data_IF_786400576981
#
_entry.id   IF_786400576981
#
_cell.length_a   1.000
_cell.length_b   1.000
_cell.length_c   1.000
_cell.angle_alpha   90.00
_cell.angle_beta   90.00
_cell.angle_gamma   90.00
#
_symmetry.space_group_name_H-M   'P 1'
#
loop_
_entity.id
_entity.type
_entity.pdbx_description
1 polymer ?
#
# COMPACT_ATOMS: atom_id res chain seq x y z
N UNK A 19 -0.64 5.30 11.37
CA UNK A 19 0.18 5.52 10.18
C UNK A 19 -0.65 6.02 9.00
N UNK A 20 -1.53 5.16 8.50
CA UNK A 20 -2.39 5.50 7.38
C UNK A 20 -3.48 6.49 7.79
N UNK A 21 -4.37 6.81 6.86
CA UNK A 21 -5.46 7.74 7.12
C UNK A 21 -6.79 7.18 6.62
N UNK A 22 -7.36 6.23 7.35
CA UNK A 22 -8.67 5.68 7.01
C UNK A 22 -8.81 4.99 5.66
N UNK A 23 -7.72 4.93 4.89
CA UNK A 23 -7.74 4.28 3.58
C UNK A 23 -7.22 2.84 3.67
N UNK A 24 -7.45 2.04 2.63
CA UNK A 24 -7.14 0.60 2.71
C UNK A 24 -5.75 0.21 2.22
N UNK A 25 -5.43 0.62 1.00
CA UNK A 25 -4.10 0.45 0.45
C UNK A 25 -3.73 1.75 -0.22
N UNK A 26 -2.55 2.27 0.09
CA UNK A 26 -2.09 3.52 -0.50
C UNK A 26 -0.81 3.26 -1.28
N UNK A 27 -0.76 3.72 -2.53
CA UNK A 27 0.47 3.62 -3.34
C UNK A 27 1.11 5.00 -3.54
N UNK A 28 2.43 5.03 -3.71
CA UNK A 28 3.13 6.30 -3.88
C UNK A 28 4.41 6.26 -4.69
N UNK A 29 4.70 7.35 -5.40
CA UNK A 29 5.92 7.44 -6.23
C UNK A 29 6.60 8.84 -6.20
N UNK A 30 7.94 8.80 -6.24
CA UNK A 30 8.76 10.00 -6.27
C UNK A 30 8.53 10.78 -7.55
N UNK A 31 8.36 12.09 -7.43
CA UNK A 31 8.30 12.93 -8.62
C UNK A 31 9.66 12.87 -9.32
N UNK A 32 10.73 12.73 -8.54
CA UNK A 32 12.07 12.65 -9.09
C UNK A 32 12.14 11.49 -10.09
N UNK A 33 11.32 10.47 -9.84
CA UNK A 33 11.25 9.28 -10.69
C UNK A 33 10.47 9.51 -11.99
N UNK A 34 9.22 9.91 -11.86
CA UNK A 34 8.37 10.09 -13.04
C UNK A 34 8.86 11.22 -13.96
N UNK A 35 9.36 12.31 -13.38
CA UNK A 35 9.89 13.45 -14.15
C UNK A 35 10.84 12.99 -15.24
N UNK A 36 11.64 11.98 -14.90
CA UNK A 36 12.67 11.45 -15.77
C UNK A 36 12.10 10.59 -16.90
N UNK A 37 11.09 9.77 -16.59
CA UNK A 37 10.41 9.01 -17.64
C UNK A 37 9.53 9.93 -18.48
N UNK A 38 9.16 11.06 -17.88
CA UNK A 38 8.43 12.08 -18.59
C UNK A 38 9.34 12.74 -19.61
N UNK A 39 10.59 13.01 -19.20
CA UNK A 39 11.53 13.74 -20.03
C UNK A 39 11.84 13.02 -21.34
N UNK A 40 12.10 11.72 -21.28
CA UNK A 40 12.46 10.99 -22.50
C UNK A 40 11.23 10.44 -23.21
N UNK A 41 10.05 10.63 -22.63
CA UNK A 41 8.82 10.48 -23.40
C UNK A 41 8.69 11.71 -24.29
N UNK A 42 9.18 12.84 -23.79
CA UNK A 42 9.24 14.07 -24.58
C UNK A 42 10.43 14.05 -25.55
N UNK A 43 11.55 13.45 -25.12
CA UNK A 43 12.71 13.29 -25.99
C UNK A 43 12.44 12.32 -27.14
N UNK A 44 11.23 11.76 -27.16
CA UNK A 44 10.74 11.05 -28.34
C UNK A 44 10.52 12.07 -29.46
N UNK A 45 10.19 13.30 -29.07
CA UNK A 45 10.33 14.54 -29.86
C UNK A 45 9.16 14.91 -30.80
N UNK A 46 8.23 14.00 -31.03
CA UNK A 46 7.09 14.30 -31.88
C UNK A 46 6.03 15.08 -31.11
N UNK A 47 6.40 16.28 -30.65
CA UNK A 47 5.53 17.06 -29.77
C UNK A 47 5.47 18.54 -30.12
N UNK A 48 4.81 18.84 -31.24
CA UNK A 48 4.56 20.23 -31.61
C UNK A 48 3.05 20.49 -31.50
N UNK A 49 2.71 21.63 -30.92
CA UNK A 49 1.31 22.02 -30.71
C UNK A 49 0.90 23.20 -31.58
N UNK A 50 -0.14 23.01 -32.38
CA UNK A 50 -0.61 24.07 -33.27
C UNK A 50 -2.07 24.38 -32.99
N UNK A 51 -2.38 25.67 -32.99
CA UNK A 51 -3.76 26.12 -32.90
C UNK A 51 -3.88 27.45 -33.63
N UNK A 52 -4.94 27.59 -34.41
CA UNK A 52 -5.22 28.85 -35.09
C UNK A 52 -6.71 29.13 -35.00
N UNK A 53 -7.07 30.13 -34.20
CA UNK A 53 -8.44 30.61 -34.13
C UNK A 53 -8.73 31.47 -35.36
N UNK A 54 -9.75 31.07 -36.09
CA UNK A 54 -10.10 31.72 -37.34
C UNK A 54 -11.50 32.30 -37.19
N UNK A 55 -11.74 33.50 -37.72
CA UNK A 55 -10.69 34.32 -38.29
C UNK A 55 -10.20 35.35 -37.27
N UNK A 56 -10.13 34.93 -36.01
CA UNK A 56 -9.80 35.84 -34.91
C UNK A 56 -8.34 36.28 -34.94
N UNK A 57 -7.62 35.87 -35.99
CA UNK A 57 -6.24 36.29 -36.22
C UNK A 57 -5.31 35.90 -35.09
N UNK A 58 -5.48 34.69 -34.55
CA UNK A 58 -4.63 34.20 -33.47
C UNK A 58 -3.97 32.87 -33.81
N UNK A 59 -2.75 32.65 -33.31
CA UNK A 59 -2.07 31.36 -33.47
C UNK A 59 -0.81 31.17 -32.59
N UNK A 60 -0.53 29.91 -32.22
CA UNK A 60 0.72 29.50 -31.57
C UNK A 60 1.30 28.21 -32.13
N UNK A 61 2.62 28.12 -32.12
CA UNK A 61 3.31 26.89 -32.43
C UNK A 61 4.34 26.65 -31.34
N UNK A 62 4.03 25.75 -30.42
CA UNK A 62 4.91 25.46 -29.28
C UNK A 62 5.70 24.17 -29.43
N UNK A 63 7.03 24.25 -29.38
CA UNK A 63 7.88 23.06 -29.41
C UNK A 63 8.58 22.88 -28.06
N UNK A 64 8.37 21.71 -27.46
CA UNK A 64 8.72 21.50 -26.07
C UNK A 64 10.11 20.90 -25.81
N UNK A 65 10.78 21.51 -24.82
CA UNK A 65 12.07 21.05 -24.32
C UNK A 65 11.90 19.98 -23.23
N UNK A 66 11.12 20.30 -22.20
CA UNK A 66 10.92 19.42 -21.06
C UNK A 66 9.67 19.82 -20.26
N UNK A 67 9.04 18.84 -19.60
CA UNK A 67 8.03 19.14 -18.57
C UNK A 67 8.53 18.59 -17.24
N UNK A 68 8.18 19.28 -16.17
CA UNK A 68 8.74 18.97 -14.86
C UNK A 68 7.70 19.21 -13.78
N UNK A 69 7.26 18.11 -13.18
CA UNK A 69 6.25 18.16 -12.13
C UNK A 69 6.86 18.81 -10.88
N UNK A 70 6.10 19.67 -10.21
CA UNK A 70 6.59 20.37 -9.03
C UNK A 70 5.54 20.40 -7.93
N UNK A 71 5.93 20.91 -6.77
CA UNK A 71 5.01 21.11 -5.64
C UNK A 71 3.85 22.03 -5.98
N UNK A 72 2.90 22.12 -5.06
CA UNK A 72 1.81 23.07 -5.18
C UNK A 72 0.58 22.42 -5.77
N UNK A 73 0.77 21.18 -6.21
CA UNK A 73 -0.33 20.38 -6.72
C UNK A 73 -1.33 20.02 -5.62
N UNK A 74 -2.58 20.40 -5.84
CA UNK A 74 -3.65 20.16 -4.87
C UNK A 74 -4.65 19.16 -5.46
N UNK A 75 -5.11 18.26 -4.61
CA UNK A 75 -6.14 17.29 -4.96
C UNK A 75 -5.73 16.43 -6.16
N UNK A 76 -6.62 16.29 -7.13
CA UNK A 76 -6.33 15.54 -8.34
C UNK A 76 -5.19 16.19 -9.12
N UNK A 77 -5.20 17.52 -9.16
CA UNK A 77 -4.21 18.25 -9.97
C UNK A 77 -2.72 18.12 -9.64
N UNK A 78 -1.94 18.06 -10.72
CA UNK A 78 -0.49 18.26 -10.78
C UNK A 78 -0.16 19.71 -11.08
N UNK A 79 0.96 20.21 -10.56
CA UNK A 79 1.46 21.49 -11.04
C UNK A 79 2.77 21.25 -11.74
N UNK A 80 2.90 21.75 -12.97
CA UNK A 80 4.08 21.43 -13.75
C UNK A 80 4.70 22.61 -14.47
N UNK A 81 6.03 22.60 -14.50
CA UNK A 81 6.86 23.60 -15.15
C UNK A 81 6.99 23.24 -16.64
N UNK A 82 6.66 24.17 -17.52
CA UNK A 82 6.76 23.92 -18.96
C UNK A 82 7.96 24.65 -19.58
N UNK A 83 8.90 23.90 -20.14
CA UNK A 83 10.05 24.51 -20.79
C UNK A 83 9.86 24.50 -22.31
N UNK A 84 9.66 25.68 -22.90
CA UNK A 84 9.64 25.78 -24.35
C UNK A 84 11.04 26.12 -24.81
N UNK A 85 11.50 25.53 -25.91
CA UNK A 85 12.83 25.90 -26.42
C UNK A 85 12.77 26.38 -27.88
N UNK A 86 11.60 26.25 -28.49
CA UNK A 86 11.34 26.80 -29.81
C UNK A 86 9.87 27.07 -29.94
N UNK A 87 9.50 28.12 -30.66
CA UNK A 87 8.10 28.43 -30.84
C UNK A 87 7.76 29.87 -31.15
N UNK A 88 6.47 30.10 -31.42
CA UNK A 88 5.99 31.45 -31.66
C UNK A 88 4.54 31.60 -31.23
N UNK A 89 4.05 32.83 -31.36
CA UNK A 89 2.74 33.20 -30.85
C UNK A 89 2.37 34.60 -31.38
N UNK A 90 1.31 34.67 -32.18
CA UNK A 90 0.91 35.93 -32.81
C UNK A 90 -0.57 36.30 -32.56
N UNK A 91 -0.81 37.54 -32.13
CA UNK A 91 -2.15 38.09 -32.01
C UNK A 91 -2.13 39.46 -32.66
N UNK A 92 -3.07 39.70 -33.57
CA UNK A 92 -3.26 41.04 -34.16
C UNK A 92 -2.02 41.65 -34.81
N UNK A 93 -1.24 40.83 -35.51
CA UNK A 93 -0.05 41.32 -36.23
C UNK A 93 1.15 41.52 -35.29
N UNK A 94 0.97 41.12 -34.03
CA UNK A 94 1.99 41.18 -33.00
C UNK A 94 2.68 39.84 -32.91
N UNK A 95 4.01 39.85 -32.95
CA UNK A 95 4.79 38.62 -32.97
C UNK A 95 5.63 38.43 -31.71
N UNK A 96 5.55 37.24 -31.12
CA UNK A 96 6.35 36.88 -29.94
C UNK A 96 6.84 35.44 -30.02
N UNK A 97 8.15 35.23 -30.03
CA UNK A 97 8.64 33.84 -30.11
C UNK A 97 8.81 33.29 -28.72
N UNK A 98 8.23 32.11 -28.51
CA UNK A 98 8.15 31.49 -27.20
C UNK A 98 9.40 30.69 -26.82
N UNK A 99 10.48 30.86 -27.59
CA UNK A 99 11.77 30.24 -27.27
C UNK A 99 12.24 30.66 -25.88
N UNK A 100 12.23 29.72 -24.93
CA UNK A 100 12.77 29.98 -23.61
C UNK A 100 11.80 30.42 -22.53
N UNK A 101 10.55 30.73 -22.91
CA UNK A 101 9.54 31.08 -21.91
C UNK A 101 9.17 29.84 -21.08
N UNK A 102 8.95 30.05 -19.79
CA UNK A 102 8.71 28.91 -18.90
C UNK A 102 7.44 29.12 -18.08
N UNK A 103 6.28 28.72 -18.66
CA UNK A 103 4.99 28.82 -17.99
C UNK A 103 4.81 27.76 -16.93
N UNK A 104 3.96 28.05 -15.96
CA UNK A 104 3.67 27.08 -14.92
C UNK A 104 2.17 26.82 -14.85
N UNK A 105 1.82 25.57 -15.10
CA UNK A 105 0.44 25.12 -15.17
C UNK A 105 0.07 24.22 -14.01
N UNK A 106 -1.22 24.12 -13.76
CA UNK A 106 -1.78 23.04 -12.93
C UNK A 106 -2.69 22.25 -13.83
N UNK A 107 -2.55 20.93 -13.84
CA UNK A 107 -3.37 20.08 -14.69
C UNK A 107 -4.01 18.88 -13.95
N UNK A 108 -5.11 18.37 -14.52
CA UNK A 108 -5.84 17.25 -13.95
C UNK A 108 -5.41 15.90 -14.53
N UNK A 109 -5.26 14.94 -13.63
CA UNK A 109 -5.12 13.55 -14.02
C UNK A 109 -6.39 12.79 -13.70
N UNK A 110 -6.73 11.83 -14.56
CA UNK A 110 -7.82 10.92 -14.24
C UNK A 110 -7.51 9.55 -14.80
N UNK A 111 -8.26 8.56 -14.35
CA UNK A 111 -8.02 7.20 -14.81
C UNK A 111 -8.82 6.94 -16.08
N UNK A 112 -8.19 6.28 -17.04
CA UNK A 112 -8.78 5.99 -18.35
C UNK A 112 -8.78 4.49 -18.61
N UNK A 113 -9.97 3.89 -18.77
CA UNK A 113 -10.04 2.47 -19.07
C UNK A 113 -9.31 2.16 -20.37
N UNK A 114 -8.81 0.94 -20.48
CA UNK A 114 -7.95 0.55 -21.59
C UNK A 114 -8.72 -0.09 -22.76
N UNK A 115 -8.22 0.10 -23.97
CA UNK A 115 -8.79 -0.54 -25.15
C UNK A 115 -8.22 -1.94 -25.34
N UNK A 116 -7.20 -2.27 -24.56
CA UNK A 116 -6.61 -3.62 -24.60
C UNK A 116 -7.29 -4.52 -23.55
N UNK A 117 -6.76 -4.51 -22.33
CA UNK A 117 -7.44 -5.12 -21.19
C UNK A 117 -8.20 -4.05 -20.39
N UNK A 118 -9.54 -3.99 -20.55
CA UNK A 118 -10.37 -3.01 -19.83
C UNK A 118 -10.33 -3.15 -18.31
N UNK A 119 -9.90 -4.31 -17.81
CA UNK A 119 -9.73 -4.52 -16.38
C UNK A 119 -8.48 -3.85 -15.84
N UNK A 120 -7.65 -3.36 -16.75
CA UNK A 120 -6.52 -2.51 -16.39
C UNK A 120 -6.89 -1.05 -16.64
N UNK A 121 -7.06 -0.30 -15.55
CA UNK A 121 -7.36 1.13 -15.68
C UNK A 121 -6.04 1.92 -15.72
N UNK A 122 -6.02 2.99 -16.49
CA UNK A 122 -4.78 3.66 -16.87
C UNK A 122 -4.75 5.16 -16.52
N UNK A 123 -3.69 5.60 -15.86
CA UNK A 123 -3.64 6.99 -15.38
C UNK A 123 -2.90 7.89 -16.37
N UNK A 124 -3.64 8.85 -16.94
CA UNK A 124 -3.09 9.73 -17.95
C UNK A 124 -3.46 11.17 -17.63
N UNK A 125 -2.93 12.12 -18.40
CA UNK A 125 -3.39 13.51 -18.36
C UNK A 125 -4.84 13.62 -18.82
N UNK A 126 -5.57 14.65 -18.40
CA UNK A 126 -6.92 14.82 -18.95
C UNK A 126 -7.39 16.28 -19.01
N UNK A 127 -7.52 16.81 -20.22
CA UNK A 127 -8.02 18.18 -20.38
C UNK A 127 -9.38 18.15 -21.08
N UNK A 128 -10.37 17.56 -20.42
CA UNK A 128 -11.71 17.53 -20.96
C UNK A 128 -12.40 18.87 -20.80
N UNK A 129 -13.58 18.84 -20.18
CA UNK A 129 -14.33 20.06 -19.94
C UNK A 129 -15.16 19.94 -18.67
N UNK A 136 -11.47 24.92 -17.88
CA UNK A 136 -12.19 23.86 -17.17
C UNK A 136 -11.26 23.06 -16.25
N UNK A 137 -10.31 22.33 -16.81
CA UNK A 137 -9.39 21.54 -15.97
C UNK A 137 -7.90 21.82 -16.30
N UNK A 138 -7.61 23.05 -16.75
CA UNK A 138 -6.23 23.57 -16.81
C UNK A 138 -6.20 24.98 -16.23
N UNK A 139 -5.31 25.21 -15.27
CA UNK A 139 -5.18 26.55 -14.71
C UNK A 139 -3.77 27.06 -15.06
N UNK A 140 -3.62 28.36 -15.27
CA UNK A 140 -2.31 28.95 -15.50
C UNK A 140 -1.87 29.66 -14.23
N UNK A 141 -0.69 29.30 -13.71
CA UNK A 141 -0.25 29.87 -12.44
C UNK A 141 0.67 31.01 -12.69
N UNK A 142 1.73 30.73 -13.45
CA UNK A 142 2.64 31.75 -13.93
C UNK A 142 2.67 31.67 -15.42
N UNK A 143 2.91 32.80 -16.07
CA UNK A 143 2.73 32.83 -17.52
C UNK A 143 4.02 32.53 -18.25
N UNK A 144 5.15 32.90 -17.65
CA UNK A 144 6.44 32.70 -18.29
C UNK A 144 7.55 33.40 -17.55
N UNK A 145 8.77 32.91 -17.71
CA UNK A 145 9.90 33.44 -16.98
C UNK A 145 11.15 33.48 -17.85
N UNK A 146 11.73 34.66 -17.97
CA UNK A 146 11.12 35.89 -17.47
C UNK A 146 11.23 36.86 -18.65
N UNK A 147 11.33 36.25 -19.82
CA UNK A 147 11.64 36.96 -21.06
C UNK A 147 10.39 37.54 -21.69
N UNK A 148 9.35 37.73 -20.87
CA UNK A 148 8.08 38.20 -21.41
C UNK A 148 7.77 39.67 -21.20
N UNK A 149 6.63 40.09 -21.73
CA UNK A 149 6.07 41.40 -21.49
C UNK A 149 4.88 41.14 -20.59
N UNK A 150 4.49 42.16 -19.83
CA UNK A 150 3.39 41.98 -18.89
C UNK A 150 2.17 41.59 -19.71
N UNK A 151 2.05 42.20 -20.89
CA UNK A 151 0.90 41.97 -21.76
C UNK A 151 0.91 40.50 -22.25
N UNK A 152 0.53 39.59 -21.34
CA UNK A 152 0.42 38.14 -21.56
C UNK A 152 -1.00 37.56 -21.28
N UNK A 153 -2.02 38.37 -21.52
CA UNK A 153 -3.38 37.88 -21.40
C UNK A 153 -3.67 36.96 -22.59
N UNK A 154 -2.99 37.24 -23.69
CA UNK A 154 -3.20 36.49 -24.92
C UNK A 154 -2.46 35.14 -24.91
N UNK A 155 -1.24 35.08 -24.35
CA UNK A 155 -0.51 33.80 -24.29
C UNK A 155 -1.36 32.79 -23.55
N UNK A 156 -1.85 33.20 -22.39
CA UNK A 156 -2.61 32.30 -21.53
C UNK A 156 -3.91 31.82 -22.18
N UNK A 157 -4.68 32.75 -22.76
CA UNK A 157 -5.88 32.38 -23.52
C UNK A 157 -5.52 31.33 -24.56
N UNK A 158 -4.40 31.55 -25.25
CA UNK A 158 -4.01 30.68 -26.35
C UNK A 158 -3.36 29.37 -25.91
N UNK A 159 -2.43 29.37 -24.96
CA UNK A 159 -1.82 28.09 -24.61
C UNK A 159 -2.80 27.23 -23.85
N UNK A 160 -4.00 27.72 -23.58
CA UNK A 160 -5.02 26.84 -23.06
C UNK A 160 -5.77 26.24 -24.26
N UNK A 161 -5.30 26.61 -25.42
CA UNK A 161 -5.65 25.92 -26.63
C UNK A 161 -4.68 24.74 -26.77
N UNK A 162 -4.22 24.28 -25.62
CA UNK A 162 -3.50 23.04 -25.42
C UNK A 162 -4.43 21.93 -25.84
N UNK A 163 -5.69 22.11 -25.50
CA UNK A 163 -6.64 21.02 -25.45
C UNK A 163 -6.71 20.38 -26.82
N UNK A 164 -6.62 21.20 -27.86
CA UNK A 164 -6.86 20.65 -29.17
C UNK A 164 -5.95 19.48 -29.36
N UNK A 165 -4.90 19.41 -28.56
CA UNK A 165 -3.86 18.41 -28.75
C UNK A 165 -3.80 17.44 -27.58
N UNK A 166 -4.94 17.28 -26.91
CA UNK A 166 -5.06 16.42 -25.72
C UNK A 166 -4.59 15.01 -26.01
N UNK A 167 -5.10 14.45 -27.10
CA UNK A 167 -4.81 13.09 -27.52
C UNK A 167 -3.33 12.89 -27.82
N UNK A 168 -2.66 13.96 -28.22
CA UNK A 168 -1.26 13.88 -28.61
C UNK A 168 -0.36 13.43 -27.47
N UNK A 169 -0.69 13.84 -26.25
CA UNK A 169 0.07 13.39 -25.08
C UNK A 169 -0.59 12.18 -24.40
N UNK A 170 -0.12 10.99 -24.73
CA UNK A 170 -0.71 9.77 -24.20
C UNK A 170 0.16 9.14 -23.12
N UNK A 171 0.87 9.97 -22.35
CA UNK A 171 1.81 9.43 -21.37
C UNK A 171 1.11 8.74 -20.21
N UNK A 172 1.63 7.57 -19.85
CA UNK A 172 1.04 6.74 -18.81
C UNK A 172 1.73 6.89 -17.48
N UNK A 173 1.11 7.63 -16.57
CA UNK A 173 1.72 7.87 -15.27
C UNK A 173 1.75 6.65 -14.38
N UNK A 174 0.79 5.76 -14.56
CA UNK A 174 0.75 4.52 -13.80
C UNK A 174 -0.27 3.57 -14.39
N UNK A 175 0.05 2.28 -14.41
CA UNK A 175 -0.92 1.27 -14.75
C UNK A 175 -1.53 0.79 -13.45
N UNK A 176 -2.85 0.69 -13.44
CA UNK A 176 -3.55 0.16 -12.28
C UNK A 176 -4.37 -1.06 -12.68
N UNK A 177 -4.14 -2.16 -11.97
CA UNK A 177 -4.69 -3.46 -12.30
C UNK A 177 -5.79 -3.90 -11.34
N UNK A 178 -7.05 -3.72 -11.72
CA UNK A 178 -8.11 -4.45 -11.02
C UNK A 178 -8.07 -5.86 -11.57
N UNK A 179 -8.57 -6.83 -10.81
CA UNK A 179 -8.57 -8.22 -11.24
C UNK A 179 -7.13 -8.74 -11.49
N UNK A 180 -6.31 -8.64 -10.46
CA UNK A 180 -4.97 -9.23 -10.44
C UNK A 180 -5.02 -10.62 -9.80
N UNK A 181 -3.92 -11.35 -9.88
CA UNK A 181 -3.90 -12.70 -9.32
C UNK A 181 -4.02 -12.68 -7.81
N UNK A 182 -3.68 -11.55 -7.19
CA UNK A 182 -3.86 -11.38 -5.75
C UNK A 182 -5.15 -10.62 -5.46
N UNK A 183 -6.16 -11.36 -5.02
CA UNK A 183 -7.53 -10.88 -5.02
C UNK A 183 -7.86 -9.90 -3.89
N UNK A 184 -7.22 -10.07 -2.74
CA UNK A 184 -7.55 -9.23 -1.61
C UNK A 184 -6.99 -7.82 -1.80
N UNK A 185 -6.08 -7.67 -2.75
CA UNK A 185 -5.50 -6.36 -3.04
C UNK A 185 -6.28 -5.60 -4.09
N UNK A 186 -7.18 -6.30 -4.78
CA UNK A 186 -7.93 -5.68 -5.87
C UNK A 186 -8.78 -4.53 -5.37
N UNK A 187 -8.61 -3.35 -5.99
CA UNK A 187 -9.32 -2.11 -5.64
C UNK A 187 -10.69 -1.97 -6.29
N UNK A 188 -11.67 -1.46 -5.56
CA UNK A 188 -12.99 -1.16 -6.12
C UNK A 188 -13.11 0.33 -6.42
N UNK A 189 -12.89 1.13 -5.38
CA UNK A 189 -12.82 2.57 -5.55
C UNK A 189 -11.42 3.05 -5.23
N UNK A 190 -11.01 4.16 -5.85
CA UNK A 190 -9.65 4.67 -5.74
C UNK A 190 -9.49 6.03 -6.43
N UNK A 191 -8.59 6.88 -5.93
CA UNK A 191 -8.38 8.18 -6.58
C UNK A 191 -7.00 8.82 -6.37
N UNK A 192 -6.64 9.70 -7.29
CA UNK A 192 -5.32 10.33 -7.33
C UNK A 192 -5.18 11.59 -6.46
N UNK A 193 -4.00 11.74 -5.86
CA UNK A 193 -3.71 12.84 -4.96
C UNK A 193 -2.22 13.13 -4.98
N UNK A 194 -1.87 14.41 -4.92
CA UNK A 194 -0.47 14.79 -4.94
C UNK A 194 0.01 15.22 -3.56
N UNK A 195 1.08 14.60 -3.09
CA UNK A 195 1.58 14.98 -1.77
C UNK A 195 2.78 15.89 -1.91
N UNK A 196 2.61 17.13 -1.47
CA UNK A 196 3.73 18.05 -1.33
C UNK A 196 3.95 18.32 0.16
N UNK A 197 5.20 18.16 0.63
CA UNK A 197 5.54 18.30 2.05
C UNK A 197 5.84 19.72 2.49
N UNK A 198 6.50 19.84 3.63
CA UNK A 198 6.92 21.13 4.17
C UNK A 198 8.31 21.49 3.64
N UNK A 199 9.26 20.54 3.73
CA UNK A 199 10.49 20.62 2.97
C UNK A 199 10.12 20.48 1.50
N UNK A 200 11.05 20.69 0.58
CA UNK A 200 10.64 20.82 -0.82
C UNK A 200 10.30 19.50 -1.56
N UNK A 201 11.18 18.51 -1.58
CA UNK A 201 10.96 17.38 -2.49
C UNK A 201 9.72 16.58 -2.15
N UNK A 202 9.21 15.82 -3.13
CA UNK A 202 7.89 15.22 -3.00
C UNK A 202 7.63 14.02 -3.87
N UNK A 203 6.57 13.30 -3.49
CA UNK A 203 6.08 12.19 -4.27
C UNK A 203 4.59 12.28 -4.33
N UNK A 204 4.03 12.05 -5.52
CA UNK A 204 2.59 11.97 -5.63
C UNK A 204 2.18 10.54 -5.45
N UNK A 205 0.87 10.32 -5.48
CA UNK A 205 0.39 9.08 -4.97
C UNK A 205 -1.08 8.81 -5.20
N UNK A 206 -1.45 7.55 -4.99
CA UNK A 206 -2.75 7.06 -5.38
C UNK A 206 -3.37 6.20 -4.26
N UNK A 207 -4.60 6.53 -3.87
CA UNK A 207 -5.23 5.94 -2.68
C UNK A 207 -6.41 5.01 -3.04
N UNK A 208 -6.55 3.86 -2.34
CA UNK A 208 -7.67 2.95 -2.61
C UNK A 208 -8.36 2.30 -1.41
N UNK A 209 -9.55 1.79 -1.72
CA UNK A 209 -10.31 0.87 -0.88
C UNK A 209 -10.51 -0.43 -1.65
N UNK A 210 -10.16 -1.58 -1.07
CA UNK A 210 -10.25 -2.84 -1.81
C UNK A 210 -11.51 -3.65 -1.54
N UNK A 211 -12.23 -3.98 -2.62
CA UNK A 211 -13.42 -4.82 -2.57
C UNK A 211 -14.61 -4.10 -1.93
N UNK A 212 -14.40 -3.69 -0.69
CA UNK A 212 -15.36 -2.89 0.08
C UNK A 212 -15.74 -1.58 -0.61
N UNK A 213 -17.03 -1.37 -0.72
CA UNK A 213 -17.52 -0.09 -1.20
C UNK A 213 -17.93 0.76 0.00
N UNK A 214 -16.94 1.23 0.75
CA UNK A 214 -17.19 2.01 1.96
C UNK A 214 -17.54 3.48 1.69
N UNK A 215 -17.59 4.29 2.73
CA UNK A 215 -18.15 5.61 2.59
C UNK A 215 -17.37 6.36 1.51
N UNK A 216 -16.07 6.18 1.49
CA UNK A 216 -15.23 6.71 0.42
C UNK A 216 -15.13 8.22 0.55
N UNK A 217 -16.28 8.89 0.54
CA UNK A 217 -16.30 10.32 0.79
C UNK A 217 -17.30 10.63 1.92
N UNK A 218 -16.87 11.43 2.88
CA UNK A 218 -15.56 12.07 2.81
C UNK A 218 -14.51 11.32 3.65
N UNK A 219 -13.54 10.74 2.96
CA UNK A 219 -12.30 10.32 3.60
C UNK A 219 -11.25 11.38 3.30
N UNK A 220 -10.30 11.53 4.22
CA UNK A 220 -9.19 12.47 4.02
C UNK A 220 -8.38 12.11 2.79
N UNK A 221 -7.46 12.98 2.44
CA UNK A 221 -6.54 12.65 1.36
C UNK A 221 -5.13 12.80 1.90
N UNK A 222 -5.02 13.20 3.16
CA UNK A 222 -3.73 13.30 3.82
C UNK A 222 -3.01 11.95 3.72
N UNK A 223 -1.69 11.98 3.52
CA UNK A 223 -0.95 10.75 3.35
C UNK A 223 0.28 10.75 4.24
N UNK A 224 0.71 9.56 4.63
CA UNK A 224 1.86 9.45 5.50
C UNK A 224 3.10 9.57 4.66
N UNK A 225 3.94 10.56 4.97
CA UNK A 225 5.20 10.73 4.26
C UNK A 225 6.13 9.56 4.54
N UNK A 226 5.79 8.74 5.53
CA UNK A 226 6.56 7.53 5.82
C UNK A 226 6.67 6.63 4.61
N UNK A 227 5.65 6.67 3.73
CA UNK A 227 5.56 5.73 2.61
C UNK A 227 6.83 5.67 1.78
N UNK A 228 7.43 6.84 1.55
CA UNK A 228 8.71 6.93 0.86
C UNK A 228 9.85 7.13 1.85
N UNK A 229 11.09 6.96 1.39
CA UNK A 229 12.30 7.25 2.20
C UNK A 229 13.45 7.64 1.30
N UNK A 230 14.57 8.05 1.90
CA UNK A 230 15.70 8.49 1.09
C UNK A 230 16.18 7.36 0.17
N UNK A 231 16.11 6.12 0.68
CA UNK A 231 16.58 4.94 -0.04
C UNK A 231 15.61 4.48 -1.14
N UNK A 232 14.35 4.90 -1.02
CA UNK A 232 13.25 4.32 -1.81
C UNK A 232 12.51 5.29 -2.75
N UNK A 233 12.31 4.84 -4.00
CA UNK A 233 11.56 5.56 -5.03
C UNK A 233 10.07 5.29 -4.99
N UNK A 234 9.69 4.03 -4.79
CA UNK A 234 8.27 3.66 -4.75
C UNK A 234 7.89 3.04 -3.40
N UNK A 235 6.69 3.37 -2.95
CA UNK A 235 6.19 2.88 -1.68
C UNK A 235 4.76 2.37 -1.79
N UNK A 236 4.42 1.53 -0.82
CA UNK A 236 3.12 0.85 -0.73
C UNK A 236 2.77 0.69 0.73
N UNK A 237 1.60 1.18 1.12
CA UNK A 237 1.15 1.08 2.51
C UNK A 237 -0.13 0.24 2.68
N UNK A 238 0.00 -0.90 3.35
CA UNK A 238 -1.15 -1.78 3.64
C UNK A 238 -1.73 -1.50 5.02
N UNK A 239 -3.05 -1.30 5.07
CA UNK A 239 -3.77 -1.07 6.32
C UNK A 239 -3.54 -2.22 7.31
N UNK A 240 -3.74 -1.96 8.60
CA UNK A 240 -3.55 -3.02 9.60
C UNK A 240 -4.43 -4.24 9.31
N UNK A 241 -5.70 -4.01 9.03
CA UNK A 241 -6.65 -5.10 8.81
C UNK A 241 -6.14 -6.03 7.72
N UNK A 242 -5.98 -5.50 6.51
CA UNK A 242 -5.52 -6.34 5.38
C UNK A 242 -4.28 -7.14 5.72
N UNK A 243 -3.41 -6.53 6.52
CA UNK A 243 -2.21 -7.22 6.99
C UNK A 243 -2.57 -8.41 7.86
N UNK A 244 -3.38 -8.16 8.88
CA UNK A 244 -3.85 -9.22 9.78
C UNK A 244 -4.50 -10.37 8.99
N UNK A 245 -5.47 -10.02 8.16
CA UNK A 245 -6.26 -11.00 7.42
C UNK A 245 -5.48 -11.74 6.34
N UNK A 246 -4.70 -11.01 5.54
CA UNK A 246 -4.16 -11.64 4.34
C UNK A 246 -2.67 -11.91 4.41
N UNK A 247 -2.01 -11.44 5.47
CA UNK A 247 -0.57 -11.65 5.58
C UNK A 247 -0.21 -12.50 6.78
N UNK A 248 -0.68 -12.11 7.96
CA UNK A 248 -0.36 -12.88 9.16
C UNK A 248 -1.17 -14.19 9.26
N UNK A 249 -2.49 -14.04 9.40
CA UNK A 249 -3.39 -15.18 9.57
C UNK A 249 -3.10 -16.40 8.66
N UNK A 250 -2.98 -16.19 7.33
CA UNK A 250 -2.73 -17.34 6.45
C UNK A 250 -1.58 -18.20 6.90
N UNK A 251 -0.49 -17.58 7.36
CA UNK A 251 0.64 -18.37 7.84
C UNK A 251 0.32 -19.04 9.19
N UNK A 252 0.02 -18.21 10.19
CA UNK A 252 -0.33 -18.62 11.54
C UNK A 252 -1.32 -19.76 11.55
N UNK A 253 -2.41 -19.56 10.84
CA UNK A 253 -3.52 -20.50 10.87
C UNK A 253 -3.20 -21.88 10.24
N UNK A 254 -1.98 -22.03 9.73
CA UNK A 254 -1.51 -23.26 9.14
C UNK A 254 -0.23 -23.65 9.83
N UNK A 255 -0.01 -23.10 11.01
CA UNK A 255 1.19 -23.43 11.74
C UNK A 255 0.88 -24.22 13.00
N UNK A 256 -0.34 -24.77 13.06
CA UNK A 256 -0.84 -25.32 14.31
C UNK A 256 -1.38 -26.75 14.18
N UNK A 257 -0.92 -27.49 13.19
CA UNK A 257 -1.44 -28.83 12.99
C UNK A 257 -2.58 -28.96 11.99
N UNK A 258 -2.90 -30.20 11.65
CA UNK A 258 -3.79 -30.50 10.55
C UNK A 258 -5.26 -30.27 10.85
N UNK A 259 -5.61 -30.01 12.12
CA UNK A 259 -7.03 -29.78 12.40
C UNK A 259 -7.29 -28.32 12.70
N UNK A 260 -6.35 -27.48 12.27
CA UNK A 260 -6.58 -26.04 12.25
C UNK A 260 -6.22 -25.43 10.90
N UNK A 261 -7.16 -24.66 10.33
CA UNK A 261 -7.01 -24.13 8.99
C UNK A 261 -7.61 -22.76 8.67
N UNK A 262 -7.51 -21.78 9.56
CA UNK A 262 -8.00 -20.42 9.23
C UNK A 262 -9.51 -20.31 9.08
N UNK A 263 -10.13 -21.34 8.49
CA UNK A 263 -11.57 -21.48 8.54
C UNK A 263 -11.96 -21.54 10.03
N UNK A 264 -11.01 -21.98 10.85
CA UNK A 264 -11.13 -21.93 12.30
C UNK A 264 -10.97 -20.54 12.91
N UNK A 265 -10.52 -19.57 12.10
CA UNK A 265 -10.24 -18.20 12.56
C UNK A 265 -11.09 -17.10 11.97
N UNK A 266 -11.39 -16.10 12.81
CA UNK A 266 -12.01 -14.86 12.38
C UNK A 266 -11.07 -13.67 12.52
N UNK A 267 -11.22 -12.66 11.68
CA UNK A 267 -10.60 -11.39 12.00
C UNK A 267 -11.71 -10.38 12.26
N UNK A 268 -11.70 -9.83 13.46
CA UNK A 268 -12.77 -8.97 13.97
C UNK A 268 -12.44 -7.48 13.82
N UNK A 269 -13.41 -6.69 13.39
CA UNK A 269 -13.18 -5.27 13.17
C UNK A 269 -13.21 -4.46 14.48
N UNK A 270 -12.28 -3.50 14.59
CA UNK A 270 -12.29 -2.51 15.67
C UNK A 270 -12.31 -1.09 15.08
N UNK A 271 -11.79 -0.99 13.87
CA UNK A 271 -12.01 0.15 12.98
C UNK A 271 -12.31 -0.44 11.60
N UNK A 272 -12.41 0.41 10.58
CA UNK A 272 -12.52 -0.10 9.22
C UNK A 272 -11.13 -0.40 8.67
N UNK A 273 -10.11 -0.15 9.49
CA UNK A 273 -8.72 -0.46 9.13
C UNK A 273 -7.94 -1.11 10.29
N UNK A 274 -8.55 -1.16 11.46
CA UNK A 274 -7.95 -1.77 12.64
C UNK A 274 -8.61 -3.12 12.88
N UNK A 275 -7.83 -4.17 13.14
CA UNK A 275 -8.38 -5.50 13.28
C UNK A 275 -7.68 -6.49 14.21
N UNK A 276 -8.48 -7.31 14.89
CA UNK A 276 -7.98 -8.35 15.80
C UNK A 276 -8.25 -9.78 15.30
N UNK A 277 -7.28 -10.68 15.50
CA UNK A 277 -7.47 -12.08 15.20
C UNK A 277 -8.09 -12.85 16.38
N UNK A 278 -9.34 -13.28 16.22
CA UNK A 278 -9.90 -14.20 17.19
C UNK A 278 -10.18 -15.57 16.56
N UNK A 279 -10.26 -16.60 17.39
CA UNK A 279 -10.67 -17.92 16.91
C UNK A 279 -12.20 -18.00 16.69
N UNK A 280 -12.60 -18.71 15.64
CA UNK A 280 -14.01 -18.80 15.27
C UNK A 280 -14.68 -19.85 16.13
N UNK A 281 -13.85 -20.78 16.60
CA UNK A 281 -14.29 -21.96 17.33
C UNK A 281 -13.11 -22.72 17.92
N UNK A 282 -13.39 -23.91 18.46
CA UNK A 282 -12.38 -24.69 19.14
C UNK A 282 -11.25 -25.07 18.18
N UNK A 283 -10.01 -24.78 18.59
CA UNK A 283 -8.84 -25.16 17.82
C UNK A 283 -8.31 -26.51 18.29
N UNK A 284 -8.31 -27.51 17.40
CA UNK A 284 -7.85 -28.83 17.82
C UNK A 284 -6.35 -29.01 17.58
N UNK A 285 -5.58 -28.90 18.66
CA UNK A 285 -4.14 -29.02 18.53
C UNK A 285 -3.74 -30.41 18.04
N UNK A 286 -2.55 -30.48 17.47
CA UNK A 286 -2.03 -31.77 17.03
C UNK A 286 -1.51 -32.58 18.22
N UNK A 287 -1.27 -33.87 18.02
CA UNK A 287 -0.89 -34.73 19.12
C UNK A 287 0.54 -34.58 19.63
N UNK A 288 0.69 -34.40 20.95
CA UNK A 288 1.99 -34.36 21.64
C UNK A 288 2.25 -35.60 22.51
N UNK A 289 3.36 -36.31 22.27
CA UNK A 289 3.68 -37.51 23.05
C UNK A 289 4.51 -37.26 24.29
N UNK A 290 3.89 -37.50 25.43
CA UNK A 290 4.52 -37.33 26.73
C UNK A 290 4.60 -38.67 27.43
N UNK A 291 5.82 -39.12 27.71
CA UNK A 291 6.05 -40.49 28.14
C UNK A 291 5.47 -41.37 27.07
N UNK A 292 4.59 -42.28 27.46
CA UNK A 292 4.14 -43.33 26.54
C UNK A 292 2.85 -42.98 25.81
N UNK A 293 2.24 -41.85 26.16
CA UNK A 293 0.94 -41.50 25.58
C UNK A 293 0.89 -40.19 24.77
N UNK A 294 0.04 -40.17 23.74
CA UNK A 294 -0.26 -38.97 22.96
C UNK A 294 -1.37 -38.13 23.59
N UNK A 295 -1.13 -36.83 23.75
CA UNK A 295 -2.16 -35.93 24.24
C UNK A 295 -2.53 -34.91 23.15
N UNK A 296 -3.77 -34.40 23.21
CA UNK A 296 -4.36 -33.62 22.12
C UNK A 296 -5.07 -32.41 22.67
N UNK A 297 -4.29 -31.38 23.06
CA UNK A 297 -4.90 -30.25 23.79
C UNK A 297 -5.80 -29.46 22.89
N UNK A 298 -6.70 -28.66 23.46
CA UNK A 298 -7.53 -27.79 22.65
C UNK A 298 -7.61 -26.39 23.23
N UNK A 299 -7.26 -25.41 22.40
CA UNK A 299 -7.41 -24.01 22.76
C UNK A 299 -8.87 -23.58 22.52
N UNK A 300 -9.48 -22.97 23.52
CA UNK A 300 -10.90 -22.65 23.46
C UNK A 300 -11.27 -21.23 23.04
N UNK A 301 -10.46 -20.26 23.46
CA UNK A 301 -10.51 -18.90 22.90
C UNK A 301 -9.10 -18.37 22.63
N UNK A 302 -8.96 -17.68 21.51
CA UNK A 302 -7.65 -17.29 21.01
C UNK A 302 -7.71 -15.87 20.51
N UNK A 303 -6.67 -15.10 20.81
CA UNK A 303 -6.64 -13.71 20.40
C UNK A 303 -5.22 -13.26 20.07
N UNK A 304 -5.08 -12.60 18.92
CA UNK A 304 -3.83 -11.98 18.52
C UNK A 304 -4.12 -10.57 18.00
N UNK A 305 -3.77 -9.55 18.77
CA UNK A 305 -3.92 -8.14 18.35
C UNK A 305 -2.56 -7.47 18.17
N UNK A 306 -2.48 -6.47 17.29
CA UNK A 306 -1.20 -5.80 17.07
C UNK A 306 -0.91 -4.83 18.20
N UNK A 307 0.35 -4.81 18.64
CA UNK A 307 0.71 -4.20 19.92
C UNK A 307 2.07 -3.45 19.82
N UNK A 308 2.12 -2.24 20.34
CA UNK A 308 3.33 -1.40 20.28
C UNK A 308 3.92 -1.29 18.87
N UNK A 309 3.05 -1.19 17.85
CA UNK A 309 3.49 -0.98 16.49
C UNK A 309 3.99 -2.18 15.70
N UNK A 310 5.06 -2.82 16.17
CA UNK A 310 5.68 -3.92 15.43
C UNK A 310 5.63 -5.30 16.14
N UNK A 311 4.96 -5.35 17.30
CA UNK A 311 4.85 -6.61 18.04
C UNK A 311 3.41 -7.19 18.06
N UNK A 312 3.31 -8.52 18.11
CA UNK A 312 2.01 -9.20 18.28
C UNK A 312 1.85 -9.75 19.70
N UNK A 313 0.72 -9.40 20.32
CA UNK A 313 0.37 -9.88 21.66
C UNK A 313 -0.62 -11.02 21.50
N UNK A 314 -0.20 -12.22 21.88
CA UNK A 314 -1.09 -13.37 21.75
C UNK A 314 -1.64 -13.79 23.12
N UNK A 315 -2.93 -14.09 23.15
CA UNK A 315 -3.64 -14.35 24.40
C UNK A 315 -4.64 -15.48 24.19
N UNK A 316 -4.21 -16.71 24.48
CA UNK A 316 -5.06 -17.89 24.32
C UNK A 316 -5.32 -18.63 25.63
N UNK A 317 -6.38 -19.44 25.62
CA UNK A 317 -6.64 -20.34 26.73
C UNK A 317 -7.43 -21.57 26.30
N UNK A 318 -7.20 -22.67 27.00
CA UNK A 318 -7.82 -23.94 26.69
C UNK A 318 -7.33 -25.01 27.64
N UNK A 319 -7.60 -26.27 27.29
CA UNK A 319 -7.29 -27.38 28.18
C UNK A 319 -6.66 -28.56 27.44
N UNK A 320 -6.16 -29.52 28.21
CA UNK A 320 -5.67 -30.76 27.65
C UNK A 320 -6.12 -31.94 28.52
N UNK A 321 -6.93 -32.84 27.97
CA UNK A 321 -7.40 -33.98 28.75
C UNK A 321 -6.34 -35.09 28.84
N UNK A 322 -6.31 -35.75 30.00
CA UNK A 322 -5.39 -36.87 30.23
C UNK A 322 -5.92 -38.17 29.63
N UNK A 323 -5.21 -38.68 28.62
CA UNK A 323 -5.67 -39.87 27.92
C UNK A 323 -5.69 -41.06 28.89
N UNK A 324 -6.87 -41.63 29.13
CA UNK A 324 -7.00 -42.76 30.04
C UNK A 324 -7.63 -42.36 31.36
N UNK A 325 -7.66 -41.06 31.62
CA UNK A 325 -8.30 -40.46 32.78
C UNK A 325 -9.08 -39.29 32.26
N UNK A 326 -10.10 -39.59 31.46
CA UNK A 326 -10.73 -38.57 30.63
C UNK A 326 -11.20 -37.36 31.42
N UNK A 327 -11.71 -37.62 32.62
CA UNK A 327 -12.31 -36.57 33.43
C UNK A 327 -11.29 -35.86 34.34
N UNK A 328 -10.01 -35.98 33.99
CA UNK A 328 -8.96 -35.25 34.67
C UNK A 328 -8.14 -34.51 33.63
N UNK A 329 -8.18 -33.19 33.69
CA UNK A 329 -7.58 -32.30 32.69
C UNK A 329 -6.70 -31.22 33.31
N UNK A 330 -6.00 -30.49 32.47
CA UNK A 330 -5.13 -29.40 32.92
C UNK A 330 -5.52 -28.10 32.20
N UNK A 331 -5.89 -27.07 32.95
CA UNK A 331 -6.26 -25.80 32.33
C UNK A 331 -5.01 -25.01 31.92
N UNK A 332 -5.02 -24.54 30.67
CA UNK A 332 -3.86 -23.91 30.04
C UNK A 332 -4.10 -22.42 29.70
N UNK A 333 -3.28 -21.52 30.25
CA UNK A 333 -3.34 -20.09 29.90
C UNK A 333 -1.97 -19.53 29.47
N UNK A 334 -1.93 -18.89 28.30
CA UNK A 334 -0.69 -18.22 27.85
C UNK A 334 -0.90 -16.78 27.38
N UNK A 335 0.06 -15.91 27.72
CA UNK A 335 0.21 -14.64 27.00
C UNK A 335 1.63 -14.59 26.44
N UNK A 336 1.74 -14.26 25.15
CA UNK A 336 3.02 -14.39 24.47
C UNK A 336 3.21 -13.35 23.36
N UNK A 337 4.15 -12.45 23.59
CA UNK A 337 4.50 -11.38 22.67
C UNK A 337 5.48 -11.85 21.58
N UNK A 338 5.10 -11.70 20.32
CA UNK A 338 6.03 -11.97 19.22
C UNK A 338 6.32 -10.68 18.49
N UNK A 339 7.43 -10.66 17.73
CA UNK A 339 7.95 -9.43 17.13
C UNK A 339 8.28 -9.53 15.64
N UNK A 340 7.87 -8.52 14.88
CA UNK A 340 8.20 -8.41 13.47
C UNK A 340 9.71 -8.34 13.29
N UNK A 341 10.20 -8.92 12.21
CA UNK A 341 11.64 -9.04 11.96
C UNK A 341 11.86 -8.98 10.47
N UNK A 342 12.70 -8.06 10.02
CA UNK A 342 12.92 -8.02 8.59
C UNK A 342 14.36 -8.25 8.23
N UNK A 343 14.55 -9.11 7.23
CA UNK A 343 15.88 -9.45 6.80
C UNK A 343 16.07 -8.77 5.45
N UNK A 344 16.88 -7.71 5.42
CA UNK A 344 16.98 -6.94 4.20
C UNK A 344 17.73 -7.69 3.11
N UNK A 345 18.57 -8.65 3.49
CA UNK A 345 19.36 -9.40 2.50
C UNK A 345 18.52 -10.38 1.65
N UNK A 346 17.59 -11.10 2.27
CA UNK A 346 16.81 -12.06 1.51
C UNK A 346 15.32 -11.65 1.45
N UNK A 347 15.04 -10.44 1.94
CA UNK A 347 13.67 -9.89 1.90
C UNK A 347 12.65 -10.87 2.54
N UNK A 348 12.96 -11.31 3.75
CA UNK A 348 12.09 -12.21 4.51
C UNK A 348 11.43 -11.52 5.71
N UNK A 349 10.11 -11.66 5.84
CA UNK A 349 9.41 -11.19 7.04
C UNK A 349 9.22 -12.34 8.04
N UNK A 350 9.47 -12.05 9.31
CA UNK A 350 9.71 -13.08 10.31
C UNK A 350 9.10 -12.61 11.62
N UNK A 351 8.64 -13.53 12.43
CA UNK A 351 8.25 -13.17 13.79
C UNK A 351 8.91 -14.10 14.78
N UNK A 352 9.57 -13.49 15.75
CA UNK A 352 10.22 -14.25 16.78
C UNK A 352 9.58 -13.97 18.13
N UNK A 353 9.96 -14.77 19.11
CA UNK A 353 9.44 -14.65 20.46
C UNK A 353 10.10 -13.50 21.18
N UNK A 354 9.30 -12.57 21.72
CA UNK A 354 9.84 -11.43 22.47
C UNK A 354 9.80 -11.71 23.97
N UNK A 355 8.64 -12.19 24.42
CA UNK A 355 8.47 -12.50 25.83
C UNK A 355 7.35 -13.49 26.06
N UNK A 356 7.42 -14.20 27.17
CA UNK A 356 6.30 -15.02 27.56
C UNK A 356 5.89 -14.60 28.96
N UNK A 357 5.12 -13.50 29.03
CA UNK A 357 4.73 -12.98 30.33
C UNK A 357 3.74 -13.87 31.07
N UNK A 358 3.13 -14.83 30.39
CA UNK A 358 2.24 -15.80 31.04
C UNK A 358 2.35 -17.20 30.46
N UNK A 359 2.74 -18.16 31.29
CA UNK A 359 2.60 -19.57 30.94
C UNK A 359 2.14 -20.35 32.16
N UNK A 360 0.82 -20.36 32.34
CA UNK A 360 0.21 -20.87 33.56
C UNK A 360 -0.47 -22.21 33.34
N UNK A 361 0.14 -23.25 33.90
CA UNK A 361 -0.38 -24.61 33.83
C UNK A 361 -0.91 -25.07 35.19
N UNK A 362 -2.23 -25.21 35.30
CA UNK A 362 -2.84 -25.55 36.59
C UNK A 362 -3.78 -26.75 36.49
N UNK A 363 -3.25 -27.97 36.72
CA UNK A 363 -3.98 -29.24 36.84
C UNK A 363 -5.19 -29.18 37.78
N UNK A 364 -6.28 -29.86 37.39
CA UNK A 364 -7.49 -29.93 38.21
C UNK A 364 -7.69 -31.33 38.83
N UNK A 365 -7.48 -31.43 40.14
CA UNK A 365 -7.60 -32.70 40.84
C UNK A 365 -8.07 -32.51 42.28
N UNK A 366 -8.33 -33.65 42.94
CA UNK A 366 -8.80 -33.63 44.32
C UNK A 366 -8.06 -34.61 45.19
N UNK A 367 -7.64 -34.16 46.36
CA UNK A 367 -7.07 -35.05 47.36
C UNK A 367 -5.86 -35.84 46.83
N UNK A 368 -5.96 -37.15 47.04
CA UNK A 368 -4.90 -38.16 46.95
C UNK A 368 -4.26 -38.36 45.59
N UNK A 369 -5.03 -38.24 44.52
CA UNK A 369 -4.55 -38.68 43.22
C UNK A 369 -3.61 -37.63 42.69
N UNK A 370 -2.44 -37.60 43.33
CA UNK A 370 -1.35 -36.71 42.99
C UNK A 370 -0.67 -37.24 41.75
N UNK A 371 -0.70 -38.55 41.57
CA UNK A 371 -0.02 -39.20 40.46
C UNK A 371 -0.54 -38.77 39.08
N UNK A 372 -1.88 -38.70 38.90
CA UNK A 372 -2.26 -38.10 37.61
C UNK A 372 -2.01 -36.59 37.57
N UNK A 373 -2.22 -35.91 38.71
CA UNK A 373 -1.96 -34.48 38.83
C UNK A 373 -0.60 -34.11 38.26
N UNK A 374 0.38 -34.98 38.48
CA UNK A 374 1.75 -34.73 38.07
C UNK A 374 1.97 -34.89 36.57
N UNK A 375 1.31 -35.87 35.96
CA UNK A 375 1.38 -36.00 34.50
C UNK A 375 0.53 -34.87 33.89
N UNK A 376 -0.47 -34.43 34.63
CA UNK A 376 -1.27 -33.31 34.17
C UNK A 376 -0.41 -32.03 34.09
N UNK A 377 0.44 -31.84 35.09
CA UNK A 377 1.37 -30.72 35.08
C UNK A 377 2.33 -30.86 33.91
N UNK A 378 2.75 -32.09 33.64
CA UNK A 378 3.77 -32.28 32.62
C UNK A 378 3.20 -32.18 31.21
N UNK A 379 1.99 -32.68 30.99
CA UNK A 379 1.36 -32.53 29.67
C UNK A 379 0.98 -31.06 29.42
N UNK A 380 0.49 -30.40 30.48
CA UNK A 380 0.21 -28.97 30.43
C UNK A 380 1.41 -28.17 29.97
N UNK A 381 2.53 -28.32 30.65
CA UNK A 381 3.75 -27.56 30.34
C UNK A 381 4.31 -27.90 28.96
N UNK A 382 4.05 -29.11 28.49
CA UNK A 382 4.52 -29.47 27.15
C UNK A 382 3.65 -28.83 26.08
N UNK A 383 2.36 -28.69 26.40
CA UNK A 383 1.38 -28.16 25.46
C UNK A 383 1.59 -26.68 25.27
N UNK A 384 1.84 -25.98 26.38
CA UNK A 384 2.06 -24.55 26.34
C UNK A 384 3.26 -24.22 25.44
N UNK A 385 4.32 -25.01 25.59
CA UNK A 385 5.48 -24.85 24.74
C UNK A 385 5.07 -25.00 23.30
N UNK A 386 4.31 -26.06 23.02
CA UNK A 386 3.86 -26.30 21.66
C UNK A 386 3.18 -25.07 21.07
N UNK A 387 2.35 -24.41 21.88
CA UNK A 387 1.60 -23.22 21.45
C UNK A 387 2.53 -22.08 21.04
N UNK A 388 3.22 -21.55 22.05
CA UNK A 388 4.28 -20.58 21.84
C UNK A 388 5.12 -20.89 20.60
N UNK A 389 5.64 -22.10 20.52
CA UNK A 389 6.50 -22.49 19.40
C UNK A 389 5.86 -22.19 18.04
N UNK A 390 4.53 -22.24 17.99
CA UNK A 390 3.81 -22.13 16.72
C UNK A 390 3.62 -20.68 16.33
N UNK A 391 3.85 -19.79 17.29
CA UNK A 391 3.81 -18.36 17.07
C UNK A 391 5.11 -17.79 16.48
N UNK A 392 6.05 -18.65 16.11
CA UNK A 392 7.35 -18.18 15.66
C UNK A 392 7.70 -18.75 14.30
N UNK A 393 7.25 -18.05 13.28
CA UNK A 393 7.34 -18.50 11.91
C UNK A 393 7.86 -17.40 10.98
N UNK A 394 7.82 -17.68 9.67
CA UNK A 394 8.27 -16.76 8.63
C UNK A 394 7.25 -16.76 7.49
N UNK A 395 6.77 -15.58 7.07
CA UNK A 395 5.76 -15.51 6.00
C UNK A 395 6.38 -15.96 4.68
N UNK A 396 5.54 -16.27 3.69
CA UNK A 396 6.09 -16.87 2.47
C UNK A 396 5.73 -16.10 1.21
N UNK A 397 5.03 -14.98 1.40
CA UNK A 397 4.70 -14.09 0.30
C UNK A 397 5.90 -13.66 -0.50
N UNK A 398 5.65 -13.35 -1.76
CA UNK A 398 6.64 -12.71 -2.59
C UNK A 398 6.29 -11.22 -2.59
N UNK A 399 7.01 -10.44 -1.80
CA UNK A 399 6.63 -9.03 -1.65
C UNK A 399 6.93 -8.22 -2.89
N UNK A 400 7.96 -8.61 -3.61
CA UNK A 400 8.21 -8.01 -4.92
C UNK A 400 6.98 -8.20 -5.82
N UNK A 401 6.36 -9.39 -5.73
CA UNK A 401 5.16 -9.65 -6.50
C UNK A 401 4.06 -8.70 -6.04
N UNK A 402 4.00 -8.46 -4.73
CA UNK A 402 2.95 -7.65 -4.12
C UNK A 402 3.06 -6.18 -4.50
N UNK A 403 4.25 -5.62 -4.43
CA UNK A 403 4.35 -4.20 -4.72
C UNK A 403 4.00 -4.01 -6.20
N UNK A 404 4.47 -4.92 -7.05
CA UNK A 404 4.22 -4.84 -8.49
C UNK A 404 2.82 -5.29 -8.95
N UNK A 405 1.96 -5.67 -8.01
CA UNK A 405 0.71 -6.37 -8.35
C UNK A 405 -0.36 -5.43 -8.90
N UNK A 406 -0.67 -4.41 -8.12
CA UNK A 406 -1.73 -3.49 -8.53
C UNK A 406 -1.19 -2.25 -9.29
N UNK A 407 -0.41 -1.40 -8.63
CA UNK A 407 0.08 -0.21 -9.31
C UNK A 407 1.53 -0.33 -9.74
N UNK A 408 1.74 -0.23 -11.04
CA UNK A 408 3.08 -0.07 -11.60
C UNK A 408 3.22 1.34 -12.11
N UNK A 409 4.05 2.12 -11.45
CA UNK A 409 4.23 3.51 -11.87
C UNK A 409 5.02 3.60 -13.17
N UNK A 410 4.46 4.35 -14.12
CA UNK A 410 5.05 4.55 -15.44
C UNK A 410 5.11 3.25 -16.23
N UNK A 411 4.13 2.38 -15.99
CA UNK A 411 4.05 1.11 -16.70
C UNK A 411 5.33 0.29 -16.52
N UNK A 412 5.85 0.28 -15.31
CA UNK A 412 7.10 -0.43 -15.06
C UNK A 412 7.08 -1.22 -13.74
N UNK A 413 7.77 -2.34 -13.75
CA UNK A 413 7.95 -3.13 -12.53
C UNK A 413 9.11 -2.59 -11.72
N UNK A 414 9.09 -2.91 -10.43
CA UNK A 414 10.16 -2.59 -9.49
C UNK A 414 11.19 -3.72 -9.37
N UNK A 415 12.47 -3.37 -9.53
CA UNK A 415 13.53 -4.37 -9.51
C UNK A 415 13.87 -4.85 -8.11
N UNK A 416 14.08 -3.93 -7.17
CA UNK A 416 14.51 -4.33 -5.83
C UNK A 416 13.65 -3.68 -4.76
N UNK A 417 13.23 -4.49 -3.79
CA UNK A 417 12.52 -4.01 -2.61
C UNK A 417 13.54 -3.57 -1.55
N UNK A 418 13.42 -2.32 -1.08
CA UNK A 418 14.47 -1.74 -0.25
C UNK A 418 14.22 -1.85 1.26
N UNK A 419 12.94 -1.88 1.65
CA UNK A 419 12.61 -2.11 3.05
C UNK A 419 11.16 -2.49 3.25
N UNK A 420 10.91 -3.17 4.36
CA UNK A 420 9.57 -3.53 4.78
C UNK A 420 9.40 -3.06 6.22
N UNK A 421 8.29 -2.38 6.49
CA UNK A 421 8.10 -1.89 7.84
C UNK A 421 6.74 -2.21 8.35
N UNK A 422 6.71 -2.72 9.56
CA UNK A 422 5.46 -2.96 10.24
C UNK A 422 5.39 -2.03 11.41
N UNK A 423 4.78 -0.87 11.18
CA UNK A 423 4.50 0.06 12.26
C UNK A 423 3.02 0.38 12.20
N UNK A 424 2.22 -0.56 12.68
CA UNK A 424 0.75 -0.55 12.63
C UNK A 424 0.24 -0.81 11.22
N UNK A 425 0.75 -0.04 10.27
CA UNK A 425 0.49 -0.32 8.88
C UNK A 425 1.60 -1.22 8.39
N UNK A 426 1.42 -1.78 7.20
CA UNK A 426 2.42 -2.69 6.66
C UNK A 426 2.90 -2.05 5.40
N UNK A 427 4.20 -1.71 5.38
CA UNK A 427 4.73 -0.85 4.34
C UNK A 427 5.86 -1.54 3.60
N UNK A 428 5.72 -1.55 2.29
CA UNK A 428 6.75 -2.11 1.41
C UNK A 428 7.34 -0.96 0.59
N UNK A 429 8.66 -0.96 0.40
CA UNK A 429 9.38 0.10 -0.32
C UNK A 429 10.40 -0.47 -1.29
N UNK A 430 10.62 0.22 -2.41
CA UNK A 430 11.55 -0.28 -3.42
C UNK A 430 12.02 0.73 -4.44
N UNK A 431 12.90 0.28 -5.34
CA UNK A 431 13.39 1.08 -6.47
C UNK A 431 13.09 0.41 -7.83
N UNK A 432 12.56 1.18 -8.77
CA UNK A 432 12.32 0.69 -10.13
C UNK A 432 13.59 0.67 -10.97
N UNK A 433 13.65 -0.25 -11.92
CA UNK A 433 14.76 -0.28 -12.88
C UNK A 433 14.30 -0.82 -14.25
#
# INVERSE_FOLDING_TARGET
MRGSHHHHHHGSLVPRGSNTYGWDIVYGCSNRVVNKHLKNYIDENKIEFLYSDINKKQEIKMIFDNWEIINGGTSNFLRIKIFIKEGYFKFRNTTVDLSGVIPILEIKLDFFNDASNPHIKELKFSFGNKTNDDIKVIVSDLSGKLYEEDEFYFNKLLISAFINNEKQVSYIFASLNVTSNIVWMNPKQFKFVYYSPTDNNDGYLCILSVVTNRDISKLSTNVDSSILSENSEVGLLISEKLFMENLLLPKLSSNMGSNITSNNFNVINTSDTTGIIKNKNTLNWYGIKVAALYYYPEINDFSMELFEGNKLKTRLSGIVKLTGYERIYSKLNMECITKFIYDNKNKKVSFEIYSTPIMECRPIFGLLDGIPAAVAKSVGNWSLKSFRDSLAFELANNFTDIINDIVNWNNLKISEVTNIILNVGFCIQGNMNPGSAWSHPQFEK
#
